data_IF_531066253132
#
_entry.id   IF_531066253132
#
_cell.length_a   1.000
_cell.length_b   1.000
_cell.length_c   1.000
_cell.angle_alpha   90.00
_cell.angle_beta   90.00
_cell.angle_gamma   90.00
#
_symmetry.space_group_name_H-M   'P 1'
#
loop_
_entity.id
_entity.type
_entity.pdbx_description
1 polymer ?
#
# COMPACT_ATOMS: atom_id res chain seq x y z
N UNK A 1 10.56 3.71 10.02
CA UNK A 1 10.71 3.62 8.75
C UNK A 1 10.09 2.37 8.31
N UNK A 2 10.17 1.02 9.43
CA UNK A 2 9.49 -0.32 9.86
C UNK A 2 8.26 0.03 9.87
N UNK A 3 7.78 1.54 10.56
CA UNK A 3 6.52 1.38 10.95
C UNK A 3 4.84 1.68 9.84
N UNK A 4 5.83 2.29 8.67
CA UNK A 4 5.01 2.44 7.85
C UNK A 4 4.64 0.81 6.71
N UNK A 5 5.91 0.78 6.74
CA UNK A 5 5.66 -0.72 5.79
C UNK A 5 4.37 -1.60 7.09
N UNK A 6 5.07 -1.64 8.14
CA UNK A 6 4.38 -2.71 9.04
C UNK A 6 2.50 -2.85 8.98
N UNK A 7 2.54 -0.89 9.06
CA UNK A 7 0.93 -0.91 8.66
C UNK A 7 0.40 -1.08 7.56
N UNK A 8 0.87 -1.51 6.38
CA UNK A 8 0.64 -1.78 5.65
C UNK A 8 0.52 -3.18 5.31
N UNK A 9 1.36 -3.99 5.68
CA UNK A 9 1.27 -5.65 5.83
C UNK A 9 0.05 -5.98 6.95
N UNK A 10 0.15 -5.28 8.31
CA UNK A 10 -0.85 -5.29 8.78
C UNK A 10 -2.42 -5.54 7.93
N UNK A 11 -2.63 -4.55 6.84
CA UNK A 11 -4.15 -4.11 6.58
C UNK A 11 -3.77 -5.22 5.20
N UNK A 12 -3.00 -6.03 4.41
CA UNK A 12 -2.73 -6.77 3.84
C UNK A 12 -3.29 -8.19 4.09
N UNK A 13 -2.67 -8.45 5.80
CA UNK A 13 -2.80 -9.89 6.48
C UNK A 13 -4.50 -9.18 6.99
N UNK A 14 -5.67 -8.30 6.85
CA UNK A 14 -6.39 -8.41 7.41
C UNK A 14 -7.59 -8.74 6.07
N UNK A 15 -6.72 -7.76 5.18
CA UNK A 15 -7.70 -8.46 3.35
C UNK A 15 -7.65 -9.99 3.18
N UNK A 16 -6.29 -11.04 3.42
CA UNK A 16 -6.43 -12.35 3.31
C UNK A 16 -7.29 -12.83 4.13
N UNK A 17 -7.12 -12.29 5.01
CA UNK A 17 -8.45 -12.74 6.11
C UNK A 17 -9.90 -12.86 5.64
N UNK A 18 -10.08 -11.63 5.36
CA UNK A 18 -11.66 -11.31 4.67
C UNK A 18 -12.02 -11.98 3.07
N UNK A 19 -10.83 -11.80 2.19
CA UNK A 19 -10.66 -12.79 1.20
C UNK A 19 -10.88 -14.46 1.70
N UNK A 20 -9.97 -14.79 2.51
CA UNK A 20 -10.43 -16.52 2.72
C UNK A 20 -11.72 -16.41 3.47
N UNK A 21 -12.04 -15.94 4.03
CA UNK A 21 -13.24 -16.01 4.88
C UNK A 21 -14.80 -15.69 3.22
N UNK A 22 -14.48 -15.10 2.34
CA UNK A 22 -14.98 -15.14 1.93
C UNK A 22 -15.18 -16.29 0.58
N UNK A 23 -13.62 -17.03 0.39
CA UNK A 23 -13.57 -18.06 -0.72
C UNK A 23 -14.19 -19.23 0.12
N UNK A 24 -14.17 -19.46 1.46
CA UNK A 24 -15.11 -20.59 2.23
C UNK A 24 -16.85 -20.35 2.22
N UNK A 25 -16.98 -19.11 1.50
CA UNK A 25 -18.70 -18.91 1.26
C UNK A 25 -18.64 -18.51 0.13
N UNK A 26 -18.29 -18.35 -0.74
CA UNK A 26 -18.30 -18.32 -2.22
C UNK A 26 -17.65 -19.12 -3.14
N UNK A 27 -17.81 -19.56 -4.32
CA UNK A 27 -17.07 -20.57 -5.05
C UNK A 27 -15.45 -19.97 -4.88
N UNK A 28 -14.68 -21.40 -4.73
CA UNK A 28 -13.21 -20.77 -4.24
C UNK A 28 -12.30 -20.90 -5.73
N UNK A 29 -12.71 -21.43 -6.80
CA UNK A 29 -12.03 -21.14 -8.14
C UNK A 29 -11.55 -19.80 -8.33
N UNK A 30 -12.45 -19.02 -8.07
CA UNK A 30 -12.41 -17.34 -8.53
C UNK A 30 -11.49 -16.29 -7.29
N UNK A 31 -11.43 -16.93 -5.95
CA UNK A 31 -10.71 -16.15 -5.02
C UNK A 31 -9.42 -16.48 -4.96
N UNK A 32 -8.80 -17.73 -5.35
CA UNK A 32 -7.55 -18.14 -5.27
C UNK A 32 -6.12 -16.99 -6.49
N UNK A 33 -7.42 -16.34 -7.22
CA UNK A 33 -6.29 -15.41 -8.07
C UNK A 33 -6.00 -14.34 -7.27
N UNK A 34 -7.06 -13.50 -6.06
CA UNK A 34 -6.88 -12.70 -5.57
C UNK A 34 -6.38 -13.02 -4.10
N UNK A 35 -6.34 -13.90 -3.66
CA UNK A 35 -5.15 -14.59 -2.65
C UNK A 35 -4.08 -14.03 -2.82
N UNK A 36 -3.04 -15.07 -4.34
CA UNK A 36 -2.44 -15.47 -4.18
C UNK A 36 -1.81 -13.92 -4.80
N UNK A 37 -2.87 -12.88 -5.36
CA UNK A 37 -2.16 -11.75 -5.38
C UNK A 37 -1.92 -10.55 -4.14
N UNK A 38 -2.44 -10.34 -2.95
CA UNK A 38 -2.39 -10.26 -2.07
C UNK A 38 -1.26 -10.57 -1.03
N UNK A 39 -0.90 -12.34 -1.05
CA UNK A 39 0.62 -12.44 -0.82
C UNK A 39 1.40 -12.40 -1.42
N UNK A 40 1.54 -12.09 -2.58
CA UNK A 40 2.79 -12.01 -3.37
C UNK A 40 2.87 -10.22 -2.95
N UNK A 41 1.57 -9.86 -3.07
CA UNK A 41 1.69 -8.24 -2.85
C UNK A 41 2.23 -7.97 -1.19
N UNK A 42 2.30 -8.70 -0.27
CA UNK A 42 2.96 -9.58 0.87
C UNK A 42 4.56 -9.16 0.98
N UNK A 43 5.03 -10.13 -0.01
CA UNK A 43 6.21 -10.77 -0.26
C UNK A 43 7.01 -9.67 -0.65
N UNK A 44 6.08 -8.94 -2.26
CA UNK A 44 7.30 -7.96 -2.63
C UNK A 44 7.56 -6.42 -1.57
N UNK A 45 6.11 -6.67 -0.54
CA UNK A 45 6.73 -5.35 0.44
C UNK A 45 7.72 -5.83 1.30
N UNK A 46 7.92 -6.90 2.07
CA UNK A 46 8.77 -7.47 2.62
C UNK A 46 10.06 -7.46 1.79
N UNK A 47 10.21 -7.82 1.03
CA UNK A 47 11.40 -7.63 0.14
C UNK A 47 11.49 -6.10 -0.06
N UNK A 48 10.45 -5.29 -0.10
CA UNK A 48 11.31 -3.47 -0.92
C UNK A 48 11.76 -3.06 0.83
N UNK A 49 11.20 -3.69 2.26
CA UNK A 49 11.32 -3.26 3.62
C UNK A 49 12.59 -3.71 3.93
N UNK A 50 13.11 -4.51 3.20
CA UNK A 50 14.55 -5.24 3.58
C UNK A 50 15.88 -4.19 3.65
N UNK A 51 16.05 -3.03 3.85
CA UNK A 51 17.07 -2.20 4.22
C UNK A 51 17.97 -2.51 2.60
N UNK A 52 18.41 -3.34 1.72
CA UNK A 52 19.38 -3.69 0.78
C UNK A 52 19.04 -3.28 -0.79
N UNK A 53 17.56 -2.89 -0.76
CA UNK A 53 16.97 -2.87 -2.16
C UNK A 53 16.99 -1.29 -2.51
N UNK A 54 17.51 -0.92 -3.51
CA UNK A 54 17.97 0.19 -4.04
C UNK A 54 15.97 1.43 -4.47
N UNK A 55 16.34 2.26 -4.23
CA UNK A 55 14.75 3.52 -4.01
C UNK A 55 14.03 3.01 -5.68
N UNK A 56 15.58 3.01 -6.55
CA UNK A 56 14.55 2.44 -8.10
C UNK A 56 13.76 0.92 -7.84
N UNK A 57 14.07 0.12 -7.31
CA UNK A 57 13.88 -1.36 -7.33
C UNK A 57 12.19 -1.34 -6.10
N UNK A 58 12.52 -0.61 -5.17
CA UNK A 58 11.05 0.10 -4.23
C UNK A 58 10.38 0.77 -4.81
N UNK A 59 10.42 1.47 -6.11
CA UNK A 59 9.35 1.85 -6.51
C UNK A 59 8.59 1.03 -7.28
N UNK A 60 9.89 -0.12 -8.27
CA UNK A 60 9.09 -0.41 -9.12
C UNK A 60 8.48 -1.67 -8.46
N UNK A 61 8.80 -2.08 -7.03
CA UNK A 61 7.92 -2.90 -6.56
C UNK A 61 6.79 -2.21 -6.01
N UNK A 62 6.69 -0.96 -5.63
CA UNK A 62 5.35 -0.29 -5.07
C UNK A 62 4.67 -0.42 -6.31
N UNK A 63 4.81 -0.03 -7.90
CA UNK A 63 4.09 0.09 -8.67
C UNK A 63 3.52 -1.46 -9.18
N UNK A 64 4.38 -2.79 -8.76
CA UNK A 64 3.37 -3.80 -9.50
C UNK A 64 3.01 -4.03 -8.17
N UNK A 65 2.62 -3.32 -6.65
CA UNK A 65 1.63 -3.68 -6.00
C UNK A 65 0.33 -3.26 -6.08
N UNK A 66 0.55 -1.64 -6.52
CA UNK A 66 -0.33 -0.86 -7.15
C UNK A 66 -1.45 -1.16 -8.30
N UNK A 67 -0.47 -1.83 -8.76
CA UNK A 67 -1.02 -2.50 -10.41
C UNK A 67 -2.35 -4.10 -9.83
N UNK A 68 -1.12 -4.99 -9.28
CA UNK A 68 -2.17 -5.58 -8.64
C UNK A 68 -3.78 -5.50 -7.79
N UNK A 69 -3.28 -3.90 -6.96
CA UNK A 69 -4.43 -3.70 -5.91
C UNK A 69 -5.59 -3.63 -6.80
N UNK A 70 -5.00 -2.82 -7.80
CA UNK A 70 -6.38 -2.41 -9.42
C UNK A 70 -7.17 -3.38 -9.55
N UNK A 71 -6.20 -4.38 -10.24
CA UNK A 71 -7.02 -5.39 -10.62
C UNK A 71 -7.74 -6.57 -9.92
N UNK A 72 -7.74 -6.57 -7.95
CA UNK A 72 -8.35 -7.31 -7.12
C UNK A 72 -9.48 -6.36 -6.82
N UNK A 73 -9.20 -4.80 -6.88
CA UNK A 73 -10.24 -3.74 -6.33
C UNK A 73 -11.47 -4.29 -8.00
N UNK A 74 -10.94 -4.28 -9.30
CA UNK A 74 -12.01 -4.51 -9.99
C UNK A 74 -12.66 -5.60 -10.10
N UNK A 75 -12.34 -7.15 -9.61
CA UNK A 75 -12.78 -7.91 -9.31
C UNK A 75 -13.91 -8.22 -8.24
N UNK A 76 -13.33 -7.20 -7.03
CA UNK A 76 -14.37 -7.12 -6.20
C UNK A 76 -15.22 -6.49 -6.65
N UNK A 77 -15.13 -5.34 -7.24
CA UNK A 77 -16.24 -4.66 -7.79
C UNK A 77 -17.41 -5.13 -8.46
N UNK A 78 -16.70 -6.30 -9.59
CA UNK A 78 -17.35 -6.92 -10.52
C UNK A 78 -18.02 -8.39 -9.08
N UNK A 79 -17.92 -8.84 -8.46
CA UNK A 79 -18.64 -9.41 -7.36
C UNK A 79 -19.08 -9.07 -6.39
N UNK A 80 -19.01 -7.70 -6.21
CA UNK A 80 -19.86 -6.76 -5.20
C UNK A 80 -21.33 -6.59 -6.05
N UNK A 81 -21.25 -6.85 -7.43
CA UNK A 81 -22.29 -6.78 -8.33
C UNK A 81 -23.20 -7.87 -8.65
N UNK A 82 -22.30 -9.04 -8.85
CA UNK A 82 -22.71 -10.25 -9.20
C UNK A 82 -23.64 -10.80 -7.81
N UNK A 83 -23.04 -10.17 -6.78
CA UNK A 83 -23.81 -10.27 -5.06
C UNK A 83 -24.93 -9.52 -4.89
N UNK A 84 -25.15 -8.33 -4.93
CA UNK A 84 -26.19 -7.51 -5.34
C UNK A 84 -27.05 -7.98 -6.23
N UNK A 85 -26.75 -8.03 -7.08
CA UNK A 85 -27.67 -8.67 -7.96
C UNK A 85 -28.35 -10.11 -7.66
N UNK A 86 -27.84 -11.08 -7.36
CA UNK A 86 -27.64 -12.66 -6.69
C UNK A 86 -29.25 -11.88 -5.38
N UNK A 87 -28.83 -10.77 -4.20
CA UNK A 87 -29.88 -10.63 -2.95
C UNK A 87 -30.67 -9.96 -3.71
N UNK A 88 -30.93 -9.51 -4.62
CA UNK A 88 -31.98 -8.29 -5.11
C UNK A 88 -33.13 -9.50 -5.72
N UNK A 89 -32.63 -10.47 -6.62
CA UNK A 89 -33.60 -12.05 -6.70
C UNK A 89 -34.08 -12.66 -6.19
N UNK A 90 -32.73 -12.59 -5.00
CA UNK A 90 -33.49 -13.89 -3.94
C UNK A 90 -34.69 -13.60 -2.92
N UNK A 91 -34.81 -12.30 -3.26
CA UNK A 91 -35.37 -12.10 -1.98
C UNK A 91 -36.68 -11.20 -2.92
N UNK A 92 -36.67 -10.41 -4.36
CA UNK A 92 -38.04 -9.90 -4.90
C UNK A 92 -38.63 -8.85 -4.04
N UNK A 93 -40.15 -9.06 -4.17
CA UNK A 93 -40.83 -8.23 -3.41
C UNK A 93 -40.86 -8.48 -1.87
N UNK A 94 -40.33 -9.29 -1.20
CA UNK A 94 -40.47 -9.68 0.40
C UNK A 94 -38.68 -8.99 0.83
N UNK A 95 -38.05 -8.57 0.01
CA UNK A 95 -37.13 -7.77 0.61
C UNK A 95 -37.30 -6.90 1.62
N UNK A 96 -38.35 -6.14 2.02
CA UNK A 96 -38.42 -4.87 2.80
C UNK A 96 -38.70 -6.07 4.64
N UNK A 97 -39.54 -6.99 4.56
CA UNK A 97 -40.01 -7.35 5.15
C UNK A 97 -38.69 -8.37 5.87
N UNK A 98 -38.31 -8.74 4.97
CA UNK A 98 -36.94 -10.19 5.30
C UNK A 98 -35.46 -9.06 6.07
N UNK A 99 -35.60 -7.53 5.52
CA UNK A 99 -35.06 -6.46 6.15
C UNK A 99 -35.09 -6.02 7.68
N UNK A 100 -36.65 -5.85 7.55
CA UNK A 100 -37.07 -5.50 9.15
C UNK A 100 -37.07 -7.40 10.01
N UNK A 101 -36.71 -7.92 9.75
CA UNK A 101 -36.61 -9.38 10.80
C UNK A 101 -35.28 -9.28 11.15
N UNK A 102 -35.12 -9.49 12.80
CA UNK A 102 -33.95 -10.00 13.22
C UNK A 102 -32.89 -11.02 12.54
N UNK A 103 -31.84 -11.17 13.09
CA UNK A 103 -30.59 -12.01 11.93
C UNK A 103 -31.21 -13.00 12.35
N UNK A 104 -31.21 -13.61 13.70
CA UNK A 104 -31.36 -14.84 13.66
C UNK A 104 -32.85 -15.67 12.89
N UNK A 105 -34.27 -14.41 13.03
CA UNK A 105 -35.09 -15.44 12.20
C UNK A 105 -34.84 -14.99 10.68
N UNK A 106 -34.05 -14.04 9.92
CA UNK A 106 -33.36 -14.14 8.78
C UNK A 106 -32.49 -15.83 8.30
N UNK A 107 -31.81 -16.03 9.16
CA UNK A 107 -31.10 -17.20 9.03
C UNK A 107 -31.92 -18.23 8.72
N UNK A 108 -33.13 -18.63 10.15
CA UNK A 108 -33.61 -19.31 9.85
C UNK A 108 -34.84 -19.67 8.77
N UNK A 109 -35.60 -18.64 8.68
CA UNK A 109 -36.71 -18.28 7.73
C UNK A 109 -36.22 -18.38 6.02
N UNK A 110 -35.47 -17.53 6.00
CA UNK A 110 -34.78 -17.47 4.70
C UNK A 110 -33.23 -17.60 4.49
N UNK A 111 -32.51 -18.75 4.66
CA UNK A 111 -31.25 -18.89 4.97
C UNK A 111 -30.36 -18.30 3.66
N UNK A 112 -31.03 -18.76 2.25
CA UNK A 112 -30.13 -18.25 0.93
C UNK A 112 -29.85 -16.64 1.21
N UNK A 113 -31.16 -16.16 1.12
CA UNK A 113 -30.72 -14.52 1.36
C UNK A 113 -29.86 -13.96 2.69
N UNK A 114 -30.23 -14.63 3.43
CA UNK A 114 -29.16 -13.91 4.65
C UNK A 114 -27.62 -14.41 4.49
N UNK A 115 -27.44 -15.68 3.89
CA UNK A 115 -26.07 -15.90 3.23
C UNK A 115 -25.70 -14.70 2.39
N UNK A 116 -26.17 -14.72 1.34
CA UNK A 116 -26.17 -13.98 0.17
C UNK A 116 -26.00 -12.16 1.00
N UNK A 117 -26.64 -11.94 2.36
CA UNK A 117 -26.50 -10.50 2.62
C UNK A 117 -24.96 -10.62 3.03
N UNK A 118 -25.07 -11.65 4.07
CA UNK A 118 -23.31 -12.10 4.89
C UNK A 118 -22.28 -11.74 4.04
N UNK A 119 -22.43 -12.20 2.32
CA UNK A 119 -21.71 -12.37 1.52
C UNK A 119 -20.92 -10.98 0.89
N UNK A 120 -22.20 -10.71 1.07
CA UNK A 120 -21.96 -8.71 0.52
C UNK A 120 -21.77 -8.14 1.10
N UNK A 121 -21.82 -8.13 2.69
CA UNK A 121 -21.00 -7.30 3.63
C UNK A 121 -19.34 -7.55 4.08
N UNK A 122 -19.01 -8.85 3.42
CA UNK A 122 -17.71 -9.33 3.17
C UNK A 122 -17.26 -8.77 1.94
N UNK A 123 -17.81 -9.04 0.75
CA UNK A 123 -17.12 -8.12 -0.04
C UNK A 123 -16.88 -6.76 -0.49
N UNK A 124 -18.10 -5.99 0.71
CA UNK A 124 -17.64 -4.25 0.87
C UNK A 124 -16.68 -4.47 1.52
N UNK A 125 -16.47 -5.27 2.49
CA UNK A 125 -15.44 -4.44 4.02
C UNK A 125 -14.57 -5.03 3.19
N UNK A 126 -14.09 -6.74 2.24
CA UNK A 126 -12.91 -6.58 1.31
C UNK A 126 -12.34 -5.32 0.61
N UNK A 127 -13.56 -4.66 -0.18
CA UNK A 127 -13.14 -3.37 -0.60
C UNK A 127 -12.56 -2.26 -0.30
N UNK A 128 -13.27 -1.95 1.03
CA UNK A 128 -12.62 -1.30 2.29
C UNK A 128 -10.92 -1.37 2.43
N UNK A 129 -10.51 -2.12 3.00
CA UNK A 129 -9.24 -2.69 3.36
C UNK A 129 -8.84 -2.58 2.02
N UNK A 130 -8.65 -3.23 0.58
CA UNK A 130 -7.85 -2.80 -0.45
C UNK A 130 -7.52 -1.04 -0.84
N UNK A 131 -9.19 -0.01 -0.58
CA UNK A 131 -8.92 1.12 -0.51
C UNK A 131 -7.94 1.92 0.60
N UNK A 132 -7.96 0.77 1.77
CA UNK A 132 -6.93 1.68 2.91
C UNK A 132 -5.58 1.28 2.28
N UNK A 133 -5.20 -0.19 2.00
CA UNK A 133 -3.98 -0.63 1.80
C UNK A 133 -3.58 0.26 0.35
N UNK A 134 -4.38 0.67 -0.78
CA UNK A 134 -3.38 1.44 -1.99
C UNK A 134 -3.68 2.71 -1.31
N UNK A 135 -3.99 3.52 -0.27
CA UNK A 135 -3.58 5.07 0.61
C UNK A 135 -2.42 4.87 0.84
N UNK A 136 -2.12 3.46 1.55
CA UNK A 136 -0.70 3.11 2.83
C UNK A 136 -0.20 3.35 1.44
N UNK A 137 -0.11 2.64 0.25
CA UNK A 137 1.12 2.52 -0.78
C UNK A 137 1.62 3.92 -1.31
N UNK A 138 0.44 4.77 -1.46
CA UNK A 138 0.39 5.92 -1.94
C UNK A 138 1.22 6.61 -0.88
N UNK A 139 1.51 6.72 0.33
CA UNK A 139 1.69 7.54 1.32
C UNK A 139 3.53 7.10 1.42
N UNK A 140 3.35 5.42 1.14
CA UNK A 140 4.96 4.78 1.11
C UNK A 140 5.92 5.24 -0.01
N UNK A 141 4.99 5.53 -0.98
CA UNK A 141 5.94 5.48 -2.55
C UNK A 141 6.45 7.35 -2.21
N UNK A 142 5.62 8.22 -1.53
CA UNK A 142 6.08 9.97 -1.49
C UNK A 142 6.83 9.33 -0.33
N UNK A 143 6.82 8.82 0.98
CA UNK A 143 7.94 8.83 1.82
C UNK A 143 9.52 8.24 1.02
N UNK A 144 9.30 7.70 0.22
CA UNK A 144 10.23 7.08 -0.72
C UNK A 144 11.30 8.02 -1.34
N UNK A 145 9.95 8.80 -1.90
CA UNK A 145 10.81 9.97 -2.82
C UNK A 145 11.37 11.16 -2.57
N UNK A 146 10.63 11.74 -1.05
CA UNK A 146 11.28 12.59 -0.10
C UNK A 146 12.50 12.26 0.26
N UNK A 147 12.77 11.14 0.76
CA UNK A 147 13.71 10.40 1.18
C UNK A 147 15.02 10.27 0.10
N UNK A 148 14.88 10.07 -0.87
CA UNK A 148 15.59 9.46 -1.74
C UNK A 148 16.02 11.06 -2.21
N UNK A 149 15.46 12.57 -2.54
CA UNK A 149 15.38 13.73 -2.67
C UNK A 149 16.40 14.06 -1.98
N UNK A 150 16.48 13.66 -0.45
CA UNK A 150 17.22 14.26 0.67
C UNK A 150 18.35 13.86 0.65
N UNK A 151 18.50 12.25 0.55
CA UNK A 151 20.21 11.79 0.83
C UNK A 151 20.86 12.46 -0.92
N UNK A 152 19.98 12.50 -2.09
CA UNK A 152 20.49 13.44 -3.22
C UNK A 152 20.92 14.69 -2.67
N UNK A 153 20.28 15.31 -2.00
CA UNK A 153 20.84 16.87 -1.38
C UNK A 153 21.87 16.92 -0.71
N UNK A 154 21.86 15.73 0.56
CA UNK A 154 23.16 15.59 1.13
C UNK A 154 24.34 15.16 0.85
N UNK A 155 24.30 14.48 -0.44
CA UNK A 155 25.15 14.17 -1.33
C UNK A 155 25.85 14.97 -1.71
N UNK A 156 25.05 16.46 -2.31
CA UNK A 156 25.30 17.26 -2.96
C UNK A 156 26.08 17.97 -2.72
N UNK A 157 25.86 18.75 -1.27
CA UNK A 157 26.26 19.49 -0.06
C UNK A 157 28.03 19.07 0.55
N UNK A 158 27.97 17.64 0.48
CA UNK A 158 29.40 17.33 0.76
C UNK A 158 30.31 17.55 -0.22
N UNK A 159 30.18 18.02 -1.44
CA UNK A 159 30.85 17.83 -2.91
C UNK A 159 31.24 19.40 -3.36
N UNK A 160 30.50 20.40 -2.23
CA UNK A 160 31.53 21.69 -2.41
C UNK A 160 32.74 21.90 -2.06
N UNK A 161 33.52 21.63 -2.26
CA UNK A 161 34.90 21.85 -2.75
C UNK A 161 35.11 23.37 -1.78
N UNK A 162 35.38 23.09 -0.44
CA UNK A 162 35.99 24.75 -0.04
C UNK A 162 37.07 25.08 -0.66
N UNK A 163 36.48 26.25 -1.39
CA UNK A 163 37.12 27.20 -2.28
C UNK A 163 38.33 27.48 -2.15
N UNK A 164 39.28 27.30 -2.32
CA UNK A 164 40.53 27.37 -2.56
C UNK A 164 40.97 28.65 -2.05
N UNK A 165 41.28 28.56 -0.52
CA UNK A 165 41.74 29.74 0.06
C UNK A 165 43.30 29.73 -0.48
N UNK A 166 43.64 30.33 -1.95
CA UNK A 166 44.74 30.86 -2.28
C UNK A 166 45.44 31.46 -0.58
N UNK A 167 46.60 31.18 -0.47
CA UNK A 167 47.56 31.52 -0.51
C UNK A 167 48.33 33.04 -0.81
N UNK A 168 48.04 33.83 -0.11
CA UNK A 168 48.73 35.22 -0.73
C UNK A 168 49.66 35.36 0.37
N UNK A 169 50.44 34.70 -0.05
CA UNK A 169 51.66 34.68 0.89
C UNK A 169 52.44 36.30 0.80
N UNK A 170 51.81 36.74 1.36
CA UNK A 170 52.65 38.40 1.73
C UNK A 170 53.63 38.66 1.88
N UNK A 171 54.66 37.78 1.16
CA UNK A 171 56.13 38.91 1.32
C UNK A 171 56.82 39.48 1.84
N UNK A 172 56.75 39.79 2.97
CA UNK A 172 56.95 41.26 4.23
C UNK A 172 58.51 40.24 3.88
N UNK A 173 59.19 41.41 3.23
CA UNK A 173 60.61 41.68 2.79
C UNK A 173 61.52 42.01 3.95
N UNK A 174 62.37 41.33 4.66
CA UNK A 174 62.71 42.31 5.71
C UNK A 174 64.24 42.67 5.10
N UNK A 175 64.09 43.98 5.78
CA UNK A 175 65.25 45.09 5.02
C UNK A 175 66.52 44.75 5.08
N UNK A 176 67.64 45.17 4.43
CA UNK A 176 68.74 45.41 4.85
C UNK A 176 69.01 47.29 4.46
N UNK A 177 69.03 48.02 5.58
CA UNK A 177 70.26 49.23 5.97
C UNK A 177 71.44 49.18 5.66
N UNK A 178 71.98 50.00 4.87
CA UNK A 178 72.89 50.70 5.04
C UNK A 178 73.54 51.77 4.68
N UNK A 179 73.15 52.69 5.46
CA UNK A 179 74.09 54.35 5.46
C UNK A 179 75.76 53.72 5.45
N UNK A 180 76.15 54.80 4.38
CA UNK A 180 77.72 54.81 4.51
C UNK A 180 77.53 56.43 3.74
N UNK A 181 78.64 57.31 3.73
CA UNK A 181 80.05 57.06 4.57
C UNK A 181 80.38 57.80 5.86
#
# INVERSE_FOLDING_TARGET
>A
MTTDYAAVQQQIQSAVHLLTDLQTRLAPSAMNAGLAALEELSAQLEQASGGQASPDAQRAALAQCQQRLRDLSDWLDRKKTEVAEAYRQSLGAEKDTFEAMQAQEQEQLHPIPYRIRQSFGLVSAAGDVLVSIGSGLQDLSGSIERQTLNTLEQSAQVESPASLQTGFDSDTDPAPSPYSP
#
